data_IF_344735721221
#
_entry.id   IF_344735721221
#
_cell.length_a   1.000
_cell.length_b   1.000
_cell.length_c   1.000
_cell.angle_alpha   90.00
_cell.angle_beta   90.00
_cell.angle_gamma   90.00
#
_symmetry.space_group_name_H-M   'P 1'
#
loop_
_entity.id
_entity.type
_entity.pdbx_description
1 polymer ?
#
# COMPACT_ATOMS: atom_id res chain seq x y z
N UNK A 1 2.85 5.56 -24.10
CA UNK A 1 2.99 4.55 -24.73
C UNK A 1 4.71 3.89 -24.07
N UNK A 2 4.61 3.07 -23.76
CA UNK A 2 6.21 2.22 -22.85
C UNK A 2 6.50 2.07 -24.64
N UNK A 3 8.49 2.53 -24.60
CA UNK A 3 8.30 1.63 -25.74
C UNK A 3 9.05 0.33 -25.55
N UNK A 4 9.44 -0.45 -27.05
CA UNK A 4 9.85 -1.48 -27.10
C UNK A 4 10.98 -2.09 -25.94
N UNK A 5 12.16 -1.26 -26.09
CA UNK A 5 13.18 -1.28 -24.92
C UNK A 5 12.38 -1.32 -23.24
N UNK A 6 11.65 -0.62 -23.15
CA UNK A 6 11.11 -0.47 -21.82
C UNK A 6 10.00 -2.20 -21.11
N UNK A 7 9.13 -2.33 -22.60
CA UNK A 7 8.62 -3.99 -22.17
C UNK A 7 9.38 -4.30 -22.28
N UNK A 8 10.63 -4.56 -22.94
CA UNK A 8 11.88 -6.07 -22.73
C UNK A 8 12.15 -5.85 -21.39
N UNK A 9 12.85 -4.95 -20.75
CA UNK A 9 12.94 -4.57 -19.41
C UNK A 9 12.02 -5.00 -18.51
N UNK A 10 11.04 -4.65 -18.66
CA UNK A 10 9.76 -5.11 -17.75
C UNK A 10 9.30 -6.47 -17.95
N UNK A 11 9.52 -7.57 -19.17
CA UNK A 11 9.69 -8.76 -19.02
C UNK A 11 11.07 -9.41 -18.49
N UNK A 12 12.08 -8.63 -18.67
CA UNK A 12 13.51 -9.52 -18.21
C UNK A 12 13.22 -9.31 -16.57
N UNK A 13 12.64 -8.67 -15.84
CA UNK A 13 12.70 -8.55 -14.32
C UNK A 13 12.48 -9.88 -13.76
N UNK A 14 12.90 -9.77 -12.67
CA UNK A 14 12.45 -10.97 -12.23
C UNK A 14 13.00 -10.30 -10.58
N UNK A 15 11.45 -11.25 -10.03
CA UNK A 15 11.13 -9.93 -8.65
C UNK A 15 12.16 -11.16 -7.43
N UNK A 16 13.01 -10.16 -6.94
CA UNK A 16 13.56 -10.28 -5.28
C UNK A 16 13.24 -9.71 -4.79
N UNK A 17 12.71 -10.15 -3.27
CA UNK A 17 12.83 -9.63 -1.88
C UNK A 17 13.43 -10.03 -1.10
N UNK A 18 13.84 -9.56 -0.34
CA UNK A 18 14.90 -10.36 0.39
C UNK A 18 14.83 -9.29 2.17
N UNK A 19 13.88 -9.67 3.04
CA UNK A 19 13.83 -8.88 4.52
C UNK A 19 12.82 -9.80 4.97
N UNK A 20 12.76 -10.17 6.65
CA UNK A 20 11.74 -10.45 6.96
C UNK A 20 10.90 -9.11 8.05
N UNK A 21 9.63 -8.88 7.46
CA UNK A 21 9.12 -7.94 8.87
C UNK A 21 8.85 -8.32 10.06
N UNK A 22 9.37 -7.50 10.99
CA UNK A 22 9.19 -8.10 12.54
C UNK A 22 7.95 -8.73 12.81
N UNK A 23 6.39 -8.36 12.33
CA UNK A 23 5.24 -8.60 12.11
C UNK A 23 4.58 -9.67 11.09
N UNK A 24 5.53 -9.66 10.37
CA UNK A 24 5.17 -10.61 9.08
C UNK A 24 4.79 -12.39 9.74
N UNK A 25 5.81 -12.88 10.56
CA UNK A 25 6.10 -14.07 10.71
C UNK A 25 4.30 -14.43 11.63
N UNK A 26 3.57 -13.45 12.17
CA UNK A 26 2.84 -13.85 13.12
C UNK A 26 1.61 -13.57 12.10
N UNK A 27 1.72 -12.47 11.18
CA UNK A 27 0.37 -12.26 10.46
C UNK A 27 0.47 -13.41 9.47
N UNK A 28 1.52 -14.07 8.68
CA UNK A 28 1.39 -14.76 7.57
C UNK A 28 0.27 -15.66 7.91
N UNK A 29 0.09 -16.95 9.10
CA UNK A 29 -0.95 -17.49 9.33
C UNK A 29 -2.67 -16.83 8.86
N UNK A 30 -2.35 -15.59 9.04
CA UNK A 30 -4.21 -14.90 9.11
C UNK A 30 -4.02 -14.81 7.28
N UNK A 31 -2.83 -14.22 6.57
CA UNK A 31 -2.69 -13.83 5.25
C UNK A 31 -3.46 -15.63 4.32
N UNK A 32 -2.36 -16.50 4.73
CA UNK A 32 -2.87 -17.40 4.27
C UNK A 32 -4.14 -18.24 4.25
N UNK A 33 -4.76 -18.06 5.28
CA UNK A 33 -6.18 -18.08 5.56
C UNK A 33 -6.97 -17.45 4.26
N UNK A 34 -6.57 -16.35 4.65
CA UNK A 34 -7.02 -15.17 4.06
C UNK A 34 -7.18 -15.59 2.51
N UNK A 35 -6.22 -15.58 2.01
CA UNK A 35 -6.08 -15.86 0.45
C UNK A 35 -7.00 -17.34 -0.33
N UNK A 36 -7.00 -18.05 0.96
CA UNK A 36 -7.79 -19.09 0.49
C UNK A 36 -9.26 -19.55 0.16
N UNK A 37 -9.68 -17.93 1.12
CA UNK A 37 -11.31 -17.78 1.09
C UNK A 37 -11.51 -17.17 -0.42
N UNK A 38 -10.52 -15.96 -0.97
CA UNK A 38 -10.55 -15.76 -2.32
C UNK A 38 -11.34 -16.55 -3.19
N UNK A 39 -11.94 -16.52 -4.43
CA UNK A 39 -11.90 -17.34 -5.20
C UNK A 39 -10.99 -17.20 -6.51
N UNK A 40 -11.11 -18.63 -6.93
CA UNK A 40 -9.39 -18.57 -8.09
C UNK A 40 -9.79 -17.48 -9.40
N UNK A 41 -10.54 -17.36 -9.68
CA UNK A 41 -11.66 -16.34 -10.63
C UNK A 41 -11.01 -14.95 -10.55
N UNK A 42 -11.11 -14.58 -9.24
CA UNK A 42 -10.68 -13.51 -9.13
C UNK A 42 -8.90 -13.20 -9.51
N UNK A 43 -9.28 -12.05 -10.31
CA UNK A 43 -7.58 -11.55 -10.45
C UNK A 43 -7.32 -10.76 -9.26
N UNK A 44 -5.71 -11.36 -9.33
CA UNK A 44 -4.58 -10.65 -8.38
C UNK A 44 -5.26 -8.81 -8.50
N UNK A 45 -4.82 -8.13 -9.61
CA UNK A 45 -4.75 -6.72 -9.08
C UNK A 45 -6.46 -6.57 -9.48
N UNK A 46 -6.99 -7.23 -8.98
CA UNK A 46 -8.90 -6.52 -8.62
C UNK A 46 -8.59 -7.09 -6.91
N UNK A 47 -8.10 -7.60 -6.74
CA UNK A 47 -7.88 -7.24 -5.31
C UNK A 47 -7.01 -6.16 -4.70
N UNK A 48 -5.83 -5.78 -5.36
CA UNK A 48 -5.11 -4.89 -5.54
C UNK A 48 -5.83 -3.22 -5.68
N UNK A 49 -6.50 -3.19 -7.10
CA UNK A 49 -7.70 -2.30 -7.27
C UNK A 49 -8.79 -2.06 -5.54
N UNK A 50 -9.26 -3.06 -5.05
CA UNK A 50 -10.30 -3.20 -4.27
C UNK A 50 -10.06 -2.54 -3.38
N UNK A 51 -8.70 -3.26 -2.21
CA UNK A 51 -7.62 -2.42 -1.63
C UNK A 51 -7.31 -0.90 -1.68
N UNK A 52 -7.29 -0.76 -2.42
CA UNK A 52 -6.95 1.03 -2.78
C UNK A 52 -8.15 1.41 -2.58
N UNK A 53 -9.15 1.15 -3.50
CA UNK A 53 -10.61 1.64 -3.10
C UNK A 53 -11.26 1.73 -1.64
N UNK A 54 -11.03 0.87 -1.09
CA UNK A 54 -11.52 0.74 0.38
C UNK A 54 -10.46 1.76 1.57
N UNK A 55 -9.12 1.49 0.96
CA UNK A 55 -8.53 2.94 1.67
C UNK A 55 -9.13 4.41 1.54
N UNK A 56 -9.08 4.79 0.44
CA UNK A 56 -9.34 5.87 -0.31
C UNK A 56 -10.87 6.26 0.34
N UNK A 57 -11.89 5.49 0.31
CA UNK A 57 -12.87 5.58 0.67
C UNK A 57 -13.41 5.83 1.88
N UNK A 58 -12.40 5.07 2.74
CA UNK A 58 -12.58 5.15 4.06
C UNK A 58 -11.70 6.31 5.12
N UNK A 59 -10.26 6.46 4.25
CA UNK A 59 -9.92 7.64 4.75
C UNK A 59 -10.58 8.99 4.10
N UNK A 60 -11.05 9.33 3.24
CA UNK A 60 -11.52 10.68 2.40
C UNK A 60 -12.42 11.03 3.45
N UNK A 61 -13.95 10.86 4.30
CA UNK A 61 -14.51 10.95 5.39
C UNK A 61 -13.94 11.87 6.52
N UNK A 62 -12.36 10.75 6.76
CA UNK A 62 -11.21 11.53 7.87
C UNK A 62 -11.02 13.07 7.36
N UNK A 63 -10.36 13.06 6.06
CA UNK A 63 -9.51 14.29 5.62
C UNK A 63 -11.00 15.09 5.23
N UNK A 64 -12.06 14.76 5.06
CA UNK A 64 -13.21 15.78 4.41
C UNK A 64 -13.52 16.70 6.08
N UNK A 65 -13.92 15.83 7.20
CA UNK A 65 -13.76 16.16 8.13
C UNK A 65 -12.88 17.44 9.04
N UNK A 66 -11.24 17.02 8.51
CA UNK A 66 -10.48 17.62 9.33
C UNK A 66 -9.46 17.87 7.75
N UNK A 67 -9.85 19.10 6.95
CA UNK A 67 -9.43 19.34 6.16
C UNK A 67 -7.97 20.53 6.59
N UNK A 68 -7.72 21.17 7.42
CA UNK A 68 -6.71 21.40 8.30
C UNK A 68 -5.55 20.94 9.45
N UNK A 69 -5.99 19.34 9.87
CA UNK A 69 -5.40 18.39 10.43
C UNK A 69 -5.08 18.85 11.56
N UNK A 70 -6.13 20.13 12.24
CA UNK A 70 -6.17 21.00 13.38
C UNK A 70 -7.71 20.15 14.14
N UNK A 71 -8.81 20.08 13.46
CA UNK A 71 -9.72 19.82 13.77
C UNK A 71 -9.88 18.61 14.59
N UNK A 72 -10.77 18.29 15.77
CA UNK A 72 -11.26 17.05 15.83
C UNK A 72 -12.51 16.23 15.46
N UNK A 73 -11.68 14.76 14.86
CA UNK A 73 -13.04 14.25 13.44
C UNK A 73 -13.59 13.56 14.64
N UNK A 74 -15.26 13.07 14.30
CA UNK A 74 -16.05 12.74 14.71
C UNK A 74 -15.05 11.29 14.89
N UNK A 75 -15.73 10.48 16.13
CA UNK A 75 -14.81 9.19 16.43
C UNK A 75 -15.28 7.95 14.93
N UNK A 76 -16.47 8.36 15.16
CA UNK A 76 -16.95 6.96 13.90
C UNK A 76 -15.76 7.31 12.63
N UNK A 77 -14.96 8.18 12.38
CA UNK A 77 -14.33 8.48 11.10
C UNK A 77 -12.98 8.07 11.69
N UNK A 78 -12.03 7.85 12.45
CA UNK A 78 -11.49 7.31 13.31
C UNK A 78 -11.52 6.09 12.72
N UNK A 79 -12.20 5.23 13.75
CA UNK A 79 -13.13 3.80 13.21
C UNK A 79 -12.99 2.99 12.11
N UNK A 80 -13.39 4.13 11.54
CA UNK A 80 -13.61 3.78 9.61
C UNK A 80 -12.46 3.57 8.72
N UNK A 81 -11.59 4.62 9.20
CA UNK A 81 -10.38 4.94 8.34
C UNK A 81 -9.32 3.51 9.32
N UNK A 82 -9.70 3.07 10.43
CA UNK A 82 -8.80 2.16 10.90
C UNK A 82 -8.64 0.85 10.35
N UNK A 83 -9.87 0.57 10.10
CA UNK A 83 -10.79 -0.75 9.88
C UNK A 83 -10.07 -0.50 8.26
N UNK A 84 -10.36 0.67 7.66
CA UNK A 84 -10.47 0.55 6.05
C UNK A 84 -8.62 0.15 6.04
N UNK A 85 -7.77 0.96 6.75
CA UNK A 85 -6.52 0.65 6.61
C UNK A 85 -5.95 -1.07 7.08
N UNK A 86 -6.67 -1.33 8.08
CA UNK A 86 -6.81 -2.84 8.12
C UNK A 86 -6.62 -3.82 7.35
N UNK A 87 -8.42 -3.46 6.17
CA UNK A 87 -8.91 -4.31 5.20
C UNK A 87 -7.81 -4.16 4.28
N UNK A 88 -7.17 -3.13 3.49
CA UNK A 88 -6.01 -2.42 2.80
C UNK A 88 -4.84 -3.26 3.14
N UNK A 89 -4.10 -3.20 4.12
CA UNK A 89 -2.77 -3.89 4.12
C UNK A 89 -3.17 -5.35 4.19
N UNK A 90 -4.52 -6.35 4.30
CA UNK A 90 -5.00 -7.34 4.35
C UNK A 90 -4.98 -8.16 2.99
N UNK A 91 -5.86 -7.01 2.28
CA UNK A 91 -5.93 -7.37 0.70
C UNK A 91 -4.49 -6.84 -0.30
N UNK A 92 -3.36 -6.38 0.34
CA UNK A 92 -2.49 -5.88 -0.64
C UNK A 92 -1.53 -7.03 -0.09
N UNK A 93 -1.76 -7.53 1.13
CA UNK A 93 -0.84 -8.75 1.46
C UNK A 93 -1.24 -10.06 0.76
N UNK A 94 -1.98 -10.33 0.50
CA UNK A 94 -2.47 -11.38 -0.30
C UNK A 94 -2.86 -11.12 -1.55
N UNK A 95 -2.75 -10.40 -2.01
CA UNK A 95 -2.75 -10.24 -3.90
C UNK A 95 -1.56 -10.94 -4.78
N UNK A 96 -0.22 -10.97 -4.13
CA UNK A 96 0.55 -11.65 -4.50
C UNK A 96 0.65 -13.12 -4.26
N UNK A 97 0.10 -13.26 -2.91
CA UNK A 97 -0.33 -14.46 -2.94
C UNK A 97 -1.15 -15.38 -3.36
N UNK A 98 -2.15 -15.06 -4.01
CA UNK A 98 -3.04 -14.74 -5.18
C UNK A 98 -2.53 -15.18 -6.79
N UNK A 99 -1.87 -13.99 -6.83
CA UNK A 99 -0.83 -14.47 -7.91
C UNK A 99 -0.44 -15.82 -8.37
N UNK A 100 0.33 -16.04 -6.75
CA UNK A 100 1.23 -16.99 -6.71
C UNK A 100 0.18 -18.28 -7.12
N UNK A 101 -1.08 -18.34 -6.58
CA UNK A 101 -1.51 -19.76 -6.67
C UNK A 101 -2.99 -20.03 -7.65
N UNK A 102 -2.77 -18.76 -8.21
CA UNK A 102 -3.63 -19.08 -10.02
C UNK A 102 -2.58 -18.74 -10.58
N UNK A 103 -0.98 -19.25 -10.70
CA UNK A 103 0.14 -19.18 -11.79
C UNK A 103 0.14 -18.27 -12.79
N UNK A 104 -0.26 -16.82 -12.13
CA UNK A 104 -0.16 -15.23 -12.82
C UNK A 104 0.15 -14.62 -12.30
N UNK A 105 2.00 -14.38 -11.63
CA UNK A 105 2.33 -13.52 -11.51
C UNK A 105 3.09 -13.22 -12.43
N UNK A 106 3.12 -11.99 -12.67
CA UNK A 106 4.04 -11.24 -13.41
C UNK A 106 4.70 -10.14 -12.61
N UNK A 107 5.86 -9.27 -13.83
CA UNK A 107 6.51 -8.20 -13.40
C UNK A 107 5.55 -7.10 -13.48
N UNK A 108 4.41 -7.01 -14.36
CA UNK A 108 3.58 -5.88 -14.90
C UNK A 108 2.63 -5.98 -13.89
N UNK A 109 2.45 -7.38 -12.93
CA UNK A 109 1.52 -6.99 -11.76
C UNK A 109 1.71 -6.37 -10.96
N UNK A 110 3.42 -6.93 -10.59
CA UNK A 110 4.16 -6.47 -9.49
C UNK A 110 4.34 -4.94 -9.50
N UNK A 111 4.29 -4.00 -10.68
CA UNK A 111 4.86 -2.85 -10.70
C UNK A 111 3.36 -1.63 -10.50
N UNK A 112 1.97 -2.62 -10.69
CA UNK A 112 0.78 -2.08 -11.02
C UNK A 112 0.62 -2.14 -9.48
N UNK A 113 1.01 -3.32 -8.52
CA UNK A 113 0.62 -2.94 -7.36
C UNK A 113 1.08 -2.49 -6.54
N UNK A 114 2.72 -2.39 -6.13
CA UNK A 114 3.42 -0.50 -6.25
C UNK A 114 2.66 0.70 -6.25
N UNK A 115 2.45 0.71 -7.80
CA UNK A 115 2.09 2.01 -7.91
C UNK A 115 0.34 2.32 -7.05
N UNK A 116 -0.37 0.63 -6.62
CA UNK A 116 -1.25 1.38 -5.94
C UNK A 116 -0.82 1.35 -4.47
N UNK A 117 0.25 0.62 -3.80
CA UNK A 117 0.72 1.12 -2.80
C UNK A 117 1.44 2.64 -2.69
N UNK A 118 1.72 2.87 -3.66
CA UNK A 118 2.10 4.34 -3.44
C UNK A 118 1.17 5.48 -3.41
N UNK A 119 0.02 5.06 -3.86
CA UNK A 119 -1.60 6.45 -4.14
C UNK A 119 -1.52 6.11 -2.85
N UNK A 120 -2.08 4.62 -2.10
CA UNK A 120 -2.15 4.44 -0.72
C UNK A 120 -1.70 4.90 0.21
N UNK A 121 -0.57 4.58 0.56
CA UNK A 121 0.61 5.50 1.15
C UNK A 121 0.18 7.19 1.30
N UNK A 122 -0.18 7.58 0.40
CA UNK A 122 -0.79 9.35 0.55
C UNK A 122 -1.28 9.11 1.68
N UNK A 123 -2.49 8.27 1.41
CA UNK A 123 -3.87 8.55 2.19
C UNK A 123 -3.68 7.97 3.90
N UNK A 124 -2.48 7.07 3.77
CA UNK A 124 -2.02 7.00 5.01
C UNK A 124 -1.15 7.75 6.00
N UNK A 125 -0.54 8.36 5.32
CA UNK A 125 0.27 9.32 5.38
C UNK A 125 -1.11 10.43 6.23
N UNK A 126 -1.42 10.83 5.48
CA UNK A 126 -2.57 12.21 5.87
C UNK A 126 -3.18 11.94 6.84
N UNK A 127 -4.23 10.45 6.63
CA UNK A 127 -5.14 10.03 8.21
C UNK A 127 -4.10 10.17 9.26
N UNK A 128 -2.95 9.91 9.37
CA UNK A 128 -2.15 9.44 10.34
C UNK A 128 -1.88 10.48 10.79
N UNK A 129 -1.38 11.43 10.10
CA UNK A 129 -1.25 13.08 10.56
C UNK A 129 -2.44 13.62 10.98
N UNK A 130 -3.45 13.19 10.60
CA UNK A 130 -5.12 14.27 10.98
C UNK A 130 -5.22 13.51 12.12
N UNK A 131 -5.25 11.90 12.45
CA UNK A 131 -5.36 10.93 13.66
C UNK A 131 -4.39 11.85 14.91
N UNK A 132 -3.45 12.45 15.03
CA UNK A 132 -2.52 13.26 16.02
C UNK A 132 -2.69 14.70 16.22
N UNK A 133 -3.34 14.98 15.32
CA UNK A 133 -3.95 16.57 15.20
C UNK A 133 -2.28 17.39 14.75
N UNK A 134 -2.26 16.64 13.80
CA UNK A 134 -0.03 17.31 13.60
C UNK A 134 -0.50 18.80 13.13
N UNK A 135 -1.88 19.32 12.45
CA UNK A 135 -1.67 20.09 11.98
C UNK A 135 -1.61 21.56 12.94
N UNK A 136 -1.87 21.47 14.18
CA UNK A 136 -1.26 22.39 14.72
C UNK A 136 -0.01 23.16 15.34
N UNK A 137 0.74 22.30 14.20
CA UNK A 137 2.57 22.10 14.12
C UNK A 137 2.92 21.94 12.51
N UNK A 138 2.44 23.23 11.99
CA UNK A 138 2.81 22.93 9.91
C UNK A 138 4.07 22.24 10.02
N UNK A 139 5.26 22.60 10.54
CA UNK A 139 6.05 22.72 10.15
C UNK A 139 6.26 21.06 10.28
N UNK A 140 6.11 20.42 11.69
CA UNK A 140 6.32 18.84 12.00
C UNK A 140 5.14 18.10 10.82
N UNK A 141 3.99 18.55 10.68
CA UNK A 141 2.96 18.21 9.26
C UNK A 141 3.80 17.84 8.01
N UNK A 142 4.60 19.06 8.09
CA UNK A 142 5.34 19.25 6.59
C UNK A 142 6.51 17.91 6.37
N UNK A 143 6.96 18.00 7.86
CA UNK A 143 7.89 17.16 7.78
C UNK A 143 8.02 15.12 7.63
N UNK A 144 6.72 15.28 8.58
CA UNK A 144 5.76 13.85 8.80
C UNK A 144 5.63 13.56 7.40
N UNK A 145 4.81 14.08 6.19
CA UNK A 145 4.56 13.73 4.87
C UNK A 145 6.03 13.82 3.61
N UNK A 146 6.75 14.88 4.31
CA UNK A 146 8.35 14.82 3.45
C UNK A 146 8.41 13.43 3.48
N UNK A 147 8.75 13.37 4.70
CA UNK A 147 9.68 11.59 5.01
C UNK A 147 8.98 10.58 4.74
N UNK A 148 7.65 10.74 5.10
CA UNK A 148 6.99 9.32 4.62
C UNK A 148 6.92 9.12 2.87
N UNK A 149 7.14 10.29 2.24
CA UNK A 149 6.84 10.40 0.68
C UNK A 149 8.40 10.26 0.31
N UNK A 150 9.28 10.69 1.03
CA UNK A 150 10.66 10.27 0.75
C UNK A 150 11.62 9.16 1.04
N UNK A 151 10.57 8.29 2.23
CA UNK A 151 10.98 6.63 2.37
C UNK A 151 10.26 5.56 1.26
N UNK A 152 9.05 6.10 1.16
CA UNK A 152 8.46 5.33 -0.31
C UNK A 152 9.26 5.32 -1.49
N UNK A 153 9.47 6.72 -1.57
CA UNK A 153 10.44 6.93 -3.00
C UNK A 153 11.79 6.07 -2.86
N UNK A 154 12.34 6.26 -1.63
CA UNK A 154 13.63 5.94 -1.44
C UNK A 154 13.76 4.19 -1.71
N UNK A 155 12.50 3.48 -2.04
CA UNK A 155 12.76 2.19 -1.64
C UNK A 155 12.14 1.82 -3.51
N UNK A 156 11.46 2.48 -3.84
CA UNK A 156 11.18 2.35 -5.43
C UNK A 156 12.49 2.45 -6.21
N UNK A 157 13.47 3.91 -5.90
CA UNK A 157 14.48 3.94 -6.09
C UNK A 157 15.45 3.24 -6.01
N UNK A 158 15.57 2.12 -5.06
CA UNK A 158 16.46 1.44 -4.51
C UNK A 158 16.33 0.04 -5.55
N UNK A 159 14.67 -0.19 -5.64
CA UNK A 159 14.35 -1.17 -6.63
C UNK A 159 14.76 -1.01 -7.69
N UNK A 160 14.38 0.34 -8.33
CA UNK A 160 14.76 0.64 -9.70
C UNK A 160 16.25 0.18 -10.22
N UNK A 161 17.17 0.59 -9.01
CA UNK A 161 18.93 0.48 -9.31
C UNK A 161 18.90 -1.33 -8.94
N UNK A 162 18.99 -1.68 -8.07
CA UNK A 162 19.66 -2.51 -7.29
C UNK A 162 18.16 -4.16 -8.35
N UNK A 163 17.42 -3.39 -8.76
CA UNK A 163 16.52 -4.84 -8.86
C UNK A 163 15.75 -5.42 -7.96
N UNK A 164 16.29 -5.66 -6.42
CA UNK A 164 16.35 -6.14 -5.27
C UNK A 164 14.99 -5.42 -4.67
N UNK A 165 13.87 -5.17 -4.00
CA UNK A 165 13.29 -4.46 -3.36
C UNK A 165 13.59 -5.14 -2.07
N UNK A 166 14.48 -4.46 -0.78
CA UNK A 166 14.97 -4.88 0.32
C UNK A 166 13.94 -4.46 1.17
N UNK A 167 12.79 -5.45 1.98
CA UNK A 167 12.38 -5.07 2.78
C UNK A 167 13.12 -5.03 4.38
N UNK A 168 13.18 -3.86 5.09
CA UNK A 168 13.99 -3.30 6.44
C UNK A 168 13.25 -4.16 7.68
#
# INVERSE_FOLDING_TARGET
PLSPAQLKRLEQHRYSAAGRSLLEPWLQPYWGWLVEQVPRWLAPNAITVGGLLVNCLTTLPLIACCPSATEQAPFWAYILGAVGLFIYQSLDAIDGKQARRTNSSSPLGELFDHGCDSISTVFVILGSCIAIQLGTNPDWLFFCCFVGLFMFYSAHWQTYVSGILRFG
#
